data_IF_718330221429
#
_entry.id   IF_718330221429
#
_cell.length_a   1.000
_cell.length_b   1.000
_cell.length_c   1.000
_cell.angle_alpha   90.00
_cell.angle_beta   90.00
_cell.angle_gamma   90.00
#
_symmetry.space_group_name_H-M   'P 1'
#
loop_
_entity.id
_entity.type
_entity.pdbx_description
1 polymer ?
#
# COMPACT_ATOMS: atom_id res chain seq x y z
N UNK A 1 -1.24 45.52 36.78
CA UNK A 1 -1.66 45.31 37.94
C UNK A 1 -3.24 45.57 38.89
N UNK A 2 -3.66 44.38 38.91
CA UNK A 2 -5.03 44.81 40.04
C UNK A 2 -5.18 43.09 40.31
N UNK A 3 -4.53 42.35 41.42
CA UNK A 3 -4.32 41.63 42.48
C UNK A 3 -5.71 42.11 43.16
N UNK A 4 -6.79 41.08 43.69
CA UNK A 4 -6.74 40.13 44.64
C UNK A 4 -8.22 39.38 44.82
N UNK A 5 -8.16 37.97 44.93
CA UNK A 5 -9.59 37.54 45.48
C UNK A 5 -9.59 36.45 45.64
N UNK A 6 -8.72 35.80 46.86
CA UNK A 6 -8.93 34.54 47.32
C UNK A 6 -9.95 33.90 48.13
N UNK A 7 -10.34 32.70 47.30
CA UNK A 7 -11.75 32.38 48.56
C UNK A 7 -10.95 30.88 49.07
N UNK A 8 -10.65 31.14 50.15
CA UNK A 8 -10.38 29.71 51.31
C UNK A 8 -10.97 30.33 52.48
N UNK A 9 -11.96 29.32 52.90
CA UNK A 9 -12.62 29.37 54.19
C UNK A 9 -13.83 29.43 54.38
N UNK A 10 -13.95 28.17 54.34
CA UNK A 10 -14.94 27.24 55.34
C UNK A 10 -15.94 26.29 55.46
N UNK A 11 -14.60 25.93 56.70
CA UNK A 11 -15.05 24.25 57.44
C UNK A 11 -16.04 24.83 58.47
N UNK A 12 -16.29 23.27 58.93
CA UNK A 12 -17.19 22.36 60.14
C UNK A 12 -18.60 22.99 60.39
N UNK A 13 -19.41 21.81 59.90
CA UNK A 13 -20.65 21.95 60.94
C UNK A 13 -20.45 19.98 60.93
N UNK A 14 -20.43 19.83 62.20
CA UNK A 14 -20.09 18.71 62.46
C UNK A 14 -20.94 17.88 63.35
N UNK A 15 -21.38 16.85 63.04
CA UNK A 15 -22.19 15.90 63.93
C UNK A 15 -23.87 15.03 63.75
N UNK A 16 -23.32 13.97 62.70
CA UNK A 16 -24.98 13.00 63.57
C UNK A 16 -23.88 11.31 63.13
N UNK A 17 -23.97 11.02 63.98
CA UNK A 17 -23.64 9.71 63.61
C UNK A 17 -24.37 8.81 62.99
N UNK A 18 -24.79 7.74 62.58
CA UNK A 18 -25.31 6.50 62.46
C UNK A 18 -24.87 5.47 61.63
N UNK A 19 -24.14 4.42 62.36
CA UNK A 19 -24.64 2.73 62.23
C UNK A 19 -24.14 2.22 60.68
N UNK A 20 -22.42 1.72 60.86
CA UNK A 20 -22.22 0.15 60.91
C UNK A 20 -22.72 -0.23 59.32
N UNK A 21 -21.95 -0.19 58.38
CA UNK A 21 -21.96 -1.25 57.57
C UNK A 21 -20.31 -1.93 57.23
N UNK A 22 -19.87 -2.72 57.74
CA UNK A 22 -17.98 -3.49 57.59
C UNK A 22 -18.39 -3.65 56.14
N UNK A 23 -16.65 -3.23 55.51
CA UNK A 23 -16.25 -3.54 54.39
C UNK A 23 -16.31 -5.05 54.20
N UNK A 24 -17.29 -5.19 53.19
CA UNK A 24 -16.49 -6.14 52.09
C UNK A 24 -15.26 -5.94 51.43
N UNK A 25 -14.39 -6.52 51.75
CA UNK A 25 -13.14 -6.83 50.81
C UNK A 25 -13.18 -7.00 49.57
N UNK A 26 -13.22 -5.74 48.97
CA UNK A 26 -13.16 -6.18 47.38
C UNK A 26 -11.81 -6.01 46.95
N UNK A 27 -11.45 -7.41 47.20
CA UNK A 27 -9.85 -7.57 46.72
C UNK A 27 -10.18 -7.37 45.01
N UNK A 28 -9.61 -5.89 44.71
CA UNK A 28 -9.72 -5.34 43.23
C UNK A 28 -8.36 -6.28 42.52
N UNK A 29 -8.93 -7.18 41.74
CA UNK A 29 -7.90 -7.80 40.72
C UNK A 29 -6.95 -6.57 40.54
N UNK A 30 -5.77 -6.78 40.87
CA UNK A 30 -4.45 -5.95 40.34
C UNK A 30 -4.37 -5.98 39.06
N UNK A 31 -4.99 -5.78 38.13
CA UNK A 31 -4.70 -5.72 36.51
C UNK A 31 -3.41 -5.35 36.53
N UNK A 32 -2.30 -6.21 37.01
CA UNK A 32 -0.91 -6.01 36.82
C UNK A 32 -0.86 -6.22 35.18
N UNK A 33 -0.83 -5.13 33.82
CA UNK A 33 -0.76 -5.02 32.32
C UNK A 33 0.70 -5.27 32.64
N UNK A 34 1.18 -6.90 32.42
CA UNK A 34 3.07 -6.77 31.94
C UNK A 34 2.64 -7.02 30.73
N UNK A 35 2.40 -5.94 29.80
CA UNK A 35 3.19 -5.77 28.12
C UNK A 35 4.71 -5.88 27.99
N UNK A 36 4.84 -7.02 28.40
CA UNK A 36 6.20 -7.38 28.09
C UNK A 36 6.03 -6.88 26.17
N UNK A 37 7.09 -6.30 25.71
CA UNK A 37 6.90 -5.58 24.21
C UNK A 37 7.60 -7.66 24.02
N UNK A 38 7.03 -7.87 22.79
CA UNK A 38 7.81 -8.63 22.00
C UNK A 38 8.77 -8.25 21.05
N UNK A 39 9.90 -9.70 21.03
CA UNK A 39 11.08 -8.86 20.05
C UNK A 39 10.67 -7.98 19.11
N UNK A 40 9.65 -8.49 17.89
CA UNK A 40 8.99 -7.97 17.09
C UNK A 40 8.49 -6.41 16.84
N UNK A 41 7.83 -6.05 18.52
CA UNK A 41 7.98 -4.84 19.00
C UNK A 41 8.94 -3.89 19.15
N UNK A 42 9.81 -4.32 19.76
CA UNK A 42 11.29 -3.52 20.05
C UNK A 42 11.91 -3.60 18.29
N UNK A 43 12.28 -4.36 17.83
CA UNK A 43 12.57 -4.02 16.16
C UNK A 43 11.68 -3.03 15.73
N UNK A 44 10.14 -3.04 15.16
CA UNK A 44 9.88 -2.06 15.23
C UNK A 44 9.76 -0.51 15.20
N UNK A 45 10.06 -0.98 16.76
CA UNK A 45 10.43 0.44 17.28
C UNK A 45 11.58 1.15 17.17
N UNK A 46 12.41 0.45 16.15
CA UNK A 46 13.61 0.92 15.79
C UNK A 46 13.47 0.70 14.38
N UNK A 47 12.58 0.69 13.49
CA UNK A 47 12.67 1.11 11.88
C UNK A 47 11.81 3.03 12.19
N UNK A 48 12.36 3.21 10.96
CA UNK A 48 11.92 4.74 10.53
C UNK A 48 10.35 5.24 10.53
N UNK A 49 9.85 3.76 10.19
CA UNK A 49 7.96 3.89 10.52
C UNK A 49 7.53 4.79 9.04
N UNK A 50 8.41 4.60 7.88
CA UNK A 50 7.84 5.15 6.95
C UNK A 50 6.76 4.30 5.88
N UNK A 51 6.34 2.99 6.70
CA UNK A 51 5.84 2.52 5.50
C UNK A 51 6.06 2.23 3.99
N UNK A 52 7.48 2.69 3.71
CA UNK A 52 8.04 2.60 1.89
C UNK A 52 7.75 1.31 1.43
N UNK A 53 7.82 0.26 1.87
CA UNK A 53 7.65 -1.12 1.32
C UNK A 53 9.50 -1.44 0.28
N UNK A 54 10.17 -0.08 0.75
CA UNK A 54 11.56 -0.52 0.05
C UNK A 54 12.51 -1.80 0.73
N UNK A 55 12.51 -2.84 1.95
CA UNK A 55 12.66 -3.47 2.36
C UNK A 55 11.87 -4.71 1.70
N UNK A 56 10.84 -4.59 0.88
CA UNK A 56 10.34 -5.74 0.03
C UNK A 56 9.21 -6.86 1.38
N UNK A 57 8.77 -5.75 2.09
CA UNK A 57 7.61 -6.38 2.83
C UNK A 57 6.41 -4.89 2.91
N UNK A 58 5.46 -5.31 2.95
CA UNK A 58 4.34 -4.50 3.13
C UNK A 58 4.14 -3.73 3.95
N UNK A 59 4.88 -3.38 4.96
CA UNK A 59 5.16 -2.20 6.21
C UNK A 59 6.44 -2.45 6.79
N UNK A 60 6.52 -1.56 8.26
CA UNK A 60 7.68 -1.60 8.80
C UNK A 60 6.98 -2.84 10.10
N UNK A 61 5.99 -3.17 10.44
CA UNK A 61 5.32 -4.39 11.66
C UNK A 61 6.32 -5.52 10.39
N UNK A 62 5.79 -6.16 9.37
CA UNK A 62 5.63 -7.47 9.00
C UNK A 62 7.31 -7.55 8.27
N UNK A 63 7.79 -6.63 8.39
CA UNK A 63 9.57 -6.29 8.22
C UNK A 63 10.37 -7.05 9.86
N UNK A 64 9.63 -6.45 10.90
CA UNK A 64 10.22 -6.48 12.16
C UNK A 64 9.93 -8.01 12.62
N UNK A 65 8.72 -8.41 12.37
CA UNK A 65 8.10 -9.91 12.46
C UNK A 65 9.52 -10.62 11.75
N UNK A 66 9.60 -10.28 10.69
CA UNK A 66 10.39 -11.47 9.85
C UNK A 66 11.75 -11.34 10.09
N UNK A 67 12.68 -10.12 10.90
CA UNK A 67 13.67 -9.90 11.50
C UNK A 67 13.53 -10.62 12.99
N UNK A 68 12.42 -10.84 13.03
CA UNK A 68 12.01 -11.20 14.73
C UNK A 68 12.41 -13.16 14.90
N UNK A 69 11.41 -13.86 13.38
CA UNK A 69 11.71 -14.96 13.26
C UNK A 69 12.79 -15.20 12.50
N UNK A 70 13.75 -14.42 11.96
CA UNK A 70 14.96 -14.96 11.35
C UNK A 70 14.65 -15.16 9.99
N UNK A 71 13.60 -14.76 9.77
CA UNK A 71 13.57 -14.90 7.90
C UNK A 71 14.22 -13.56 7.29
N UNK A 72 13.97 -12.53 7.62
CA UNK A 72 15.06 -11.57 7.16
C UNK A 72 15.88 -11.05 7.96
N UNK A 73 16.66 -10.74 6.85
CA UNK A 73 18.37 -9.79 7.24
C UNK A 73 17.64 -8.42 7.95
N UNK A 74 18.68 -7.82 9.21
CA UNK A 74 18.06 -6.61 9.71
C UNK A 74 18.64 -5.51 8.88
N UNK A 75 19.29 -5.29 7.39
CA UNK A 75 20.12 -4.25 7.40
C UNK A 75 19.53 -4.20 5.68
N UNK A 76 18.13 -4.41 5.71
CA UNK A 76 16.86 -4.60 4.27
C UNK A 76 16.37 -2.82 4.13
N UNK A 77 16.81 -1.96 5.65
CA UNK A 77 15.95 -1.04 5.23
C UNK A 77 17.01 0.67 5.14
N UNK A 78 16.59 0.98 3.45
CA UNK A 78 17.45 2.10 3.49
C UNK A 78 17.00 3.65 4.03
N UNK A 79 15.72 4.09 4.36
CA UNK A 79 15.48 4.76 5.10
C UNK A 79 15.95 4.66 6.57
N UNK A 80 15.60 3.82 7.01
CA UNK A 80 16.83 3.60 8.61
C UNK A 80 18.44 3.48 8.23
N UNK A 81 18.99 3.72 7.25
CA UNK A 81 20.65 4.41 6.50
C UNK A 81 20.94 2.90 8.06
N UNK A 82 22.57 3.33 7.76
CA UNK A 82 23.59 2.96 8.65
C UNK A 82 23.33 3.08 10.13
N UNK A 83 22.64 4.16 10.44
CA UNK A 83 22.56 4.25 12.12
C UNK A 83 21.34 2.89 12.26
N UNK A 84 20.24 2.93 11.78
CA UNK A 84 19.07 2.01 12.14
C UNK A 84 19.61 0.51 12.19
N UNK A 85 20.60 0.18 10.80
CA UNK A 85 21.35 -1.02 11.18
C UNK A 85 21.94 -0.81 12.42
N UNK A 86 22.81 -0.04 12.94
CA UNK A 86 23.38 -0.61 14.07
C UNK A 86 22.55 -0.37 15.52
N UNK A 87 21.45 -0.18 15.38
CA UNK A 87 20.74 0.05 16.35
C UNK A 87 19.71 -1.81 16.24
N UNK A 88 19.29 -1.92 15.21
CA UNK A 88 19.18 -3.33 14.93
C UNK A 88 19.95 -3.92 15.61
N UNK A 89 21.44 -3.95 14.91
CA UNK A 89 22.11 -4.93 15.54
C UNK A 89 22.62 -5.18 16.64
N UNK A 90 22.93 -3.82 17.68
CA UNK A 90 22.85 -3.89 18.83
C UNK A 90 21.76 -4.95 19.47
N UNK A 91 20.45 -4.41 19.16
CA UNK A 91 18.92 -4.97 19.81
C UNK A 91 19.07 -6.73 19.47
N UNK A 92 19.49 -7.49 18.41
CA UNK A 92 19.37 -8.44 17.86
C UNK A 92 21.22 -8.82 18.62
N UNK A 93 22.24 -8.48 19.13
CA UNK A 93 23.21 -8.73 19.59
C UNK A 93 24.12 -9.28 18.24
N UNK A 94 24.03 -8.56 16.85
CA UNK A 94 24.25 -9.11 15.98
C UNK A 94 25.63 -8.24 15.60
N UNK A 95 26.31 -8.14 14.63
CA UNK A 95 27.54 -7.30 14.29
C UNK A 95 27.11 -6.38 12.99
N UNK A 96 27.97 -5.18 13.32
CA UNK A 96 27.07 -3.92 12.28
C UNK A 96 27.36 -4.49 10.79
N UNK A 97 26.54 -4.72 9.70
CA UNK A 97 26.55 -5.23 8.52
C UNK A 97 25.77 -4.08 7.28
N UNK A 98 26.83 -3.49 6.78
CA UNK A 98 26.55 -2.32 5.28
C UNK A 98 25.14 -2.95 4.85
N UNK A 99 24.49 -1.52 4.68
CA UNK A 99 22.98 -1.68 3.84
C UNK A 99 23.09 -2.61 2.90
N UNK A 100 22.27 -3.43 2.34
CA UNK A 100 21.84 -4.29 1.41
C UNK A 100 21.51 -3.12 0.38
N UNK A 101 22.54 -3.43 -1.12
CA UNK A 101 22.24 -2.69 -2.31
C UNK A 101 20.90 -2.70 -2.73
N UNK A 102 20.43 -4.42 -2.89
CA UNK A 102 19.18 -4.48 -3.73
C UNK A 102 18.17 -3.70 -3.06
N UNK A 103 17.81 -3.35 -2.09
CA UNK A 103 17.20 -2.55 -1.48
C UNK A 103 16.93 -1.20 -1.60
N UNK A 104 17.81 -0.77 -1.81
CA UNK A 104 18.24 0.83 -2.59
C UNK A 104 19.41 1.22 -1.41
N UNK A 105 19.87 2.55 -1.70
CA UNK A 105 20.98 3.75 -1.13
C UNK A 105 20.18 4.03 0.11
N UNK A 106 20.65 4.59 1.14
CA UNK A 106 20.66 5.62 2.01
C UNK A 106 20.31 7.23 1.39
N UNK A 107 19.53 8.04 1.11
CA UNK A 107 19.41 9.58 0.85
C UNK A 107 18.79 10.34 1.53
N UNK A 108 18.56 11.54 1.31
CA UNK A 108 18.08 12.36 1.93
C UNK A 108 16.67 12.20 1.70
N UNK A 109 15.78 12.65 2.40
CA UNK A 109 14.70 12.63 3.20
C UNK A 109 13.59 13.94 1.88
N UNK A 110 12.84 13.22 1.19
CA UNK A 110 11.90 13.70 0.39
C UNK A 110 10.69 14.15 0.75
N UNK A 111 9.64 14.62 0.60
CA UNK A 111 8.41 15.00 0.66
C UNK A 111 7.71 15.03 -0.38
N UNK A 112 6.46 14.26 -0.89
CA UNK A 112 5.48 14.47 -2.28
C UNK A 112 4.94 15.77 -1.91
N UNK A 113 4.97 16.24 -3.66
CA UNK A 113 4.74 17.81 -3.64
C UNK A 113 3.36 17.37 -4.76
N UNK A 114 2.09 18.09 -4.52
CA UNK A 114 1.13 17.85 -6.11
C UNK A 114 1.24 19.05 -6.72
N UNK A 115 1.88 19.08 -8.03
CA UNK A 115 1.14 20.01 -9.27
C UNK A 115 -0.53 20.26 -8.89
N UNK A 116 -1.49 21.67 -8.58
CA UNK A 116 -2.33 21.53 -8.40
C UNK A 116 -2.98 21.69 -10.17
N UNK A 117 -2.04 22.42 -10.67
CA UNK A 117 -2.50 22.53 -12.30
C UNK A 117 -3.11 21.28 -12.96
N UNK A 118 -2.00 19.66 -12.68
CA UNK A 118 -2.14 18.99 -13.37
C UNK A 118 -3.21 17.81 -12.54
N UNK A 119 -3.37 17.96 -11.24
CA UNK A 119 -4.42 17.14 -10.27
C UNK A 119 -6.00 17.38 -10.60
N UNK A 120 -6.34 16.15 -11.25
CA UNK A 120 -8.16 15.96 -11.34
C UNK A 120 -8.48 15.39 -10.39
N UNK A 121 -8.08 15.22 -8.86
CA UNK A 121 -8.68 14.90 -7.97
C UNK A 121 -9.33 13.49 -8.06
N UNK A 122 -8.47 12.76 -8.44
CA UNK A 122 -8.59 10.75 -8.79
C UNK A 122 -9.22 10.60 -7.72
N UNK A 123 -8.11 10.82 -5.98
CA UNK A 123 -8.38 10.28 -4.86
C UNK A 123 -7.49 9.05 -4.68
N UNK A 124 -6.84 8.49 -6.13
CA UNK A 124 -6.07 7.01 -5.70
C UNK A 124 -4.67 7.47 -4.79
N UNK A 125 -3.92 8.92 -5.12
CA UNK A 125 -2.76 8.74 -3.82
C UNK A 125 -3.29 8.95 -2.43
N UNK A 126 -4.61 9.44 -1.89
CA UNK A 126 -4.80 9.45 -0.55
C UNK A 126 -5.16 7.94 -0.12
N UNK A 127 -5.79 7.45 -1.06
CA UNK A 127 -5.44 5.71 -0.50
C UNK A 127 -4.53 4.78 -1.00
N UNK A 128 -3.76 5.42 -1.27
CA UNK A 128 -2.19 4.71 -1.13
C UNK A 128 -1.16 5.53 0.37
N UNK A 129 -1.51 6.86 0.53
CA UNK A 129 -0.97 7.28 1.40
C UNK A 129 -0.96 6.31 2.87
N UNK A 130 -0.15 5.77 3.52
CA UNK A 130 0.18 5.03 4.87
C UNK A 130 -0.59 6.02 6.04
N UNK A 131 -0.14 7.02 6.04
CA UNK A 131 -0.09 7.96 7.53
C UNK A 131 -1.09 9.10 6.76
N UNK A 132 -1.80 9.17 5.76
CA UNK A 132 -2.64 10.24 5.50
C UNK A 132 -2.37 11.68 5.59
N UNK A 133 -1.21 11.79 4.78
CA UNK A 133 -0.86 13.36 4.94
C UNK A 133 -1.12 13.75 3.57
N UNK A 134 -2.08 13.30 2.79
CA UNK A 134 -2.84 13.97 1.86
C UNK A 134 -4.28 14.69 2.48
N UNK A 135 -4.47 15.52 1.73
CA UNK A 135 -5.69 16.48 2.20
C UNK A 135 -5.91 16.69 0.79
N UNK A 136 -7.72 16.41 0.46
CA UNK A 136 -8.61 16.25 -0.83
C UNK A 136 -9.79 16.41 -1.08
N UNK A 137 -10.66 16.25 -1.89
CA UNK A 137 -12.20 15.37 -1.89
C UNK A 137 -12.27 15.11 -3.31
N UNK A 138 -12.78 14.22 -4.08
CA UNK A 138 -12.91 13.60 -5.35
C UNK A 138 -13.61 14.43 -6.28
N UNK A 139 -13.01 14.90 -7.28
CA UNK A 139 -12.81 16.24 -8.07
C UNK A 139 -12.34 17.51 -7.54
N UNK A 140 -11.70 17.79 -6.27
CA UNK A 140 -10.95 18.57 -6.10
C UNK A 140 -9.83 18.38 -6.03
N UNK A 141 -9.09 19.25 -5.87
CA UNK A 141 -7.18 19.29 -5.80
C UNK A 141 -6.76 19.07 -4.46
N UNK A 142 -6.12 17.76 -4.28
CA UNK A 142 -5.25 17.51 -3.58
C UNK A 142 -4.02 18.12 -2.78
N UNK A 143 -3.65 18.17 -1.93
CA UNK A 143 -2.27 19.02 -1.30
C UNK A 143 -1.76 18.21 -0.23
N UNK A 144 -0.43 18.24 -0.09
CA UNK A 144 0.45 17.51 1.04
C UNK A 144 0.54 18.21 2.39
N UNK A 145 -0.12 17.40 3.25
CA UNK A 145 0.47 17.99 4.90
C UNK A 145 1.83 17.43 4.86
N UNK A 146 2.72 18.91 4.33
CA UNK A 146 4.32 18.07 4.95
C UNK A 146 5.07 18.11 6.11
N UNK A 147 4.48 18.47 6.88
CA UNK A 147 4.29 17.60 8.49
C UNK A 147 4.31 16.28 8.57
N UNK A 148 3.16 15.82 8.09
CA UNK A 148 2.86 14.55 8.22
C UNK A 148 3.46 13.68 6.96
N UNK A 149 3.50 13.65 6.32
CA UNK A 149 4.28 13.26 5.23
C UNK A 149 5.93 12.64 5.21
N UNK A 150 5.88 11.20 5.47
CA UNK A 150 7.21 10.23 5.64
C UNK A 150 8.22 10.64 4.69
N UNK A 151 7.73 10.79 3.25
CA UNK A 151 8.55 10.37 2.41
C UNK A 151 8.76 9.08 1.76
N UNK A 152 7.50 8.62 1.67
CA UNK A 152 7.52 6.85 1.75
C UNK A 152 7.40 7.01 -0.08
N UNK A 153 6.99 7.68 -1.11
CA UNK A 153 6.66 7.36 -2.12
C UNK A 153 5.79 7.03 -2.99
N UNK A 154 4.78 6.10 -1.76
CA UNK A 154 4.03 5.19 -2.53
C UNK A 154 2.80 5.38 -3.32
N UNK A 155 2.85 6.76 -2.87
CA UNK A 155 1.89 8.17 -3.90
C UNK A 155 2.03 7.86 -5.39
N UNK A 156 3.21 8.30 -5.77
CA UNK A 156 3.41 8.78 -6.73
C UNK A 156 3.52 7.56 -7.71
N UNK A 157 3.42 6.29 -7.99
CA UNK A 157 2.74 5.05 -8.61
C UNK A 157 1.55 4.93 -9.20
N UNK A 158 0.46 5.29 -8.03
CA UNK A 158 -0.94 5.27 -8.82
C UNK A 158 -1.74 6.59 -9.20
N UNK A 159 -0.65 7.30 -9.72
CA UNK A 159 -1.05 8.61 -9.98
C UNK A 159 -1.24 9.25 -11.42
N UNK A 160 -2.66 9.11 -12.14
CA UNK A 160 -2.85 8.70 -13.56
C UNK A 160 -2.13 9.87 -14.36
N UNK A 161 -2.05 10.62 -13.63
CA UNK A 161 -1.27 12.18 -14.76
C UNK A 161 -0.18 12.66 -14.12
N UNK A 162 0.68 11.68 -13.80
CA UNK A 162 2.03 11.94 -12.90
C UNK A 162 2.40 13.55 -12.36
N UNK A 163 1.46 14.21 -11.69
CA UNK A 163 1.03 15.29 -10.90
C UNK A 163 2.00 15.04 -9.65
N UNK A 164 3.05 14.37 -9.21
CA UNK A 164 3.55 14.05 -7.71
C UNK A 164 5.02 13.98 -8.23
N UNK A 165 5.55 15.01 -7.52
CA UNK A 165 7.37 15.24 -7.33
C UNK A 165 7.39 14.76 -5.73
N UNK A 166 8.97 14.27 -5.61
CA UNK A 166 9.39 14.27 -4.44
C UNK A 166 10.35 15.65 -4.26
N UNK A 167 10.41 16.09 -3.76
CA UNK A 167 11.15 17.41 -3.19
C UNK A 167 12.15 17.28 -1.94
N UNK A 168 13.40 17.20 -2.16
CA UNK A 168 14.61 16.83 -0.94
C UNK A 168 14.14 18.46 -0.23
N UNK A 169 13.99 17.95 1.28
CA UNK A 169 13.79 18.94 2.32
C UNK A 169 15.03 19.15 3.35
N UNK A 170 15.72 17.66 3.09
CA UNK A 170 16.51 17.53 4.55
C UNK A 170 17.99 18.08 3.97
N UNK A 171 18.03 18.91 2.78
CA UNK A 171 19.61 19.02 2.67
C UNK A 171 20.62 17.80 2.34
N UNK A 172 21.44 17.16 2.35
CA UNK A 172 22.83 16.20 2.96
C UNK A 172 22.36 15.28 3.85
N UNK A 173 21.57 15.78 4.86
CA UNK A 173 21.21 14.80 6.27
C UNK A 173 20.12 13.57 5.72
N UNK A 174 20.88 12.66 5.54
CA UNK A 174 19.89 11.30 5.43
C UNK A 174 19.94 10.53 6.85
N UNK A 175 18.77 9.47 6.70
CA UNK A 175 18.85 8.39 7.92
C UNK A 175 17.83 8.91 8.78
N UNK A 176 18.58 9.18 10.16
CA UNK A 176 18.02 9.37 11.44
C UNK A 176 18.24 10.84 12.07
N UNK A 177 19.81 11.09 11.27
CA UNK A 177 19.70 12.34 10.90
C UNK A 177 18.95 13.33 10.46
N UNK A 178 18.05 12.78 9.18
CA UNK A 178 16.85 12.96 8.61
C UNK A 178 15.44 13.27 9.31
N UNK A 179 15.56 12.18 10.34
CA UNK A 179 14.13 11.91 10.76
C UNK A 179 14.16 11.33 12.15
N UNK A 180 13.83 11.73 13.35
CA UNK A 180 13.82 11.33 14.65
C UNK A 180 13.12 10.62 14.89
N UNK A 181 13.60 10.21 16.24
CA UNK A 181 12.60 8.91 16.41
C UNK A 181 11.12 9.45 16.90
N UNK A 182 10.82 10.96 17.38
CA UNK A 182 9.62 11.06 17.40
C UNK A 182 8.66 11.41 16.74
N UNK A 183 9.23 11.81 15.24
CA UNK A 183 8.72 11.63 14.09
C UNK A 183 8.08 10.43 13.16
N UNK A 184 9.51 9.23 13.78
CA UNK A 184 9.19 8.20 13.13
C UNK A 184 7.81 7.35 14.63
N UNK A 185 7.61 7.80 15.59
CA UNK A 185 6.47 7.52 16.74
C UNK A 185 4.99 8.01 15.87
N UNK A 186 5.66 9.41 15.72
CA UNK A 186 3.95 10.48 15.55
C UNK A 186 3.52 9.47 14.01
N UNK A 187 4.41 9.19 13.00
CA UNK A 187 4.49 7.83 11.87
C UNK A 187 3.40 7.03 12.15
N UNK A 188 4.05 6.33 12.53
CA UNK A 188 3.31 4.74 13.59
C UNK A 188 2.31 5.30 13.83
N UNK A 189 1.72 6.15 14.62
CA UNK A 189 0.54 6.19 15.05
C UNK A 189 -0.68 6.56 14.56
N UNK A 190 0.04 7.53 13.24
CA UNK A 190 -1.05 8.05 12.31
C UNK A 190 -1.36 6.91 11.63
N UNK A 191 -0.34 5.97 11.10
CA UNK A 191 -0.93 4.74 10.00
C UNK A 191 -1.67 3.75 10.94
N UNK A 192 -0.94 3.60 12.38
CA UNK A 192 -2.31 2.56 13.33
C UNK A 192 -3.48 3.31 13.04
N UNK A 193 -3.83 4.57 13.52
CA UNK A 193 -5.32 5.01 13.35
C UNK A 193 -5.81 5.04 12.15
N UNK A 194 -4.88 4.88 10.88
CA UNK A 194 -5.89 4.86 9.29
C UNK A 194 -6.20 3.68 9.68
N UNK A 195 -5.30 2.65 9.37
CA UNK A 195 -5.69 1.23 9.59
C UNK A 195 -6.93 0.73 10.57
N UNK A 196 -6.72 1.17 11.86
CA UNK A 196 -7.87 0.78 12.37
C UNK A 196 -9.00 1.71 11.78
N UNK A 197 -9.24 2.89 11.05
CA UNK A 197 -10.24 3.42 10.28
C UNK A 197 -10.65 2.32 9.25
N UNK A 198 -9.96 1.85 8.30
CA UNK A 198 -9.84 1.44 7.30
C UNK A 198 -10.71 -0.26 7.74
N UNK A 199 -10.29 -0.54 8.77
CA UNK A 199 -10.81 -1.81 9.70
C UNK A 199 -12.35 -1.26 9.79
N UNK A 200 -12.62 -0.54 10.32
CA UNK A 200 -14.03 -0.39 10.56
C UNK A 200 -15.23 -0.24 9.78
N UNK A 201 -13.96 0.20 8.41
CA UNK A 201 -15.25 0.88 7.51
C UNK A 201 -15.41 -0.05 6.84
N UNK A 202 -14.35 -1.04 6.16
CA UNK A 202 -14.40 -2.65 5.93
C UNK A 202 -15.22 -3.39 6.52
N UNK A 203 -15.34 -3.71 7.75
CA UNK A 203 -16.00 -4.37 8.89
C UNK A 203 -17.78 -3.90 8.63
N UNK A 204 -17.56 -2.57 8.16
CA UNK A 204 -19.52 -1.80 8.55
C UNK A 204 -19.51 -1.99 7.10
N UNK A 205 -18.92 -2.35 5.82
CA UNK A 205 -19.45 -2.14 4.24
C UNK A 205 -19.81 -3.67 4.40
N UNK A 206 -18.83 -4.49 5.00
CA UNK A 206 -19.42 -6.27 4.84
C UNK A 206 -20.68 -6.49 5.69
N UNK A 207 -20.73 -5.87 6.58
CA UNK A 207 -22.01 -5.91 7.42
C UNK A 207 -23.45 -5.79 6.54
N UNK A 208 -23.09 -4.35 6.40
CA UNK A 208 -24.03 -3.95 4.81
C UNK A 208 -24.43 -4.85 3.70
N UNK A 209 -23.39 -5.09 3.13
CA UNK A 209 -23.37 -6.20 2.27
C UNK A 209 -24.26 -7.52 2.57
N UNK A 210 -23.79 -7.95 4.29
CA UNK A 210 -24.46 -9.43 4.24
C UNK A 210 -25.58 -8.97 4.71
N UNK A 211 -26.30 -7.45 4.91
CA UNK A 211 -27.89 -7.53 5.33
C UNK A 211 -28.16 -7.40 4.05
N UNK A 212 -27.88 -6.52 3.33
CA UNK A 212 -28.37 -6.41 2.12
C UNK A 212 -28.63 -7.54 1.54
N UNK A 213 -27.38 -8.79 1.80
CA UNK A 213 -28.09 -10.12 0.94
C UNK A 213 -29.01 -11.21 1.50
N UNK A 214 -29.00 -10.85 3.11
CA UNK A 214 -30.06 -11.26 4.06
C UNK A 214 -31.72 -11.30 3.16
N UNK A 215 -31.54 -9.70 3.07
CA UNK A 215 -32.73 -9.25 3.18
C UNK A 215 -33.44 -9.55 1.34
N UNK A 216 -32.53 -9.29 0.20
CA UNK A 216 -33.05 -9.95 -1.19
C UNK A 216 -33.31 -11.73 -0.71
N UNK A 217 -32.59 -12.20 0.06
CA UNK A 217 -33.28 -14.07 -0.03
C UNK A 217 -34.65 -13.94 0.35
N UNK A 218 -34.71 -12.91 1.75
CA UNK A 218 -36.37 -13.02 2.56
C UNK A 218 -37.06 -12.30 1.39
N UNK A 219 -36.99 -11.75 0.49
CA UNK A 219 -37.99 -11.14 -1.06
C UNK A 219 -38.48 -12.59 -1.28
N UNK A 220 -40.22 -12.25 -1.17
CA UNK A 220 -41.00 -13.32 -1.56
C UNK A 220 -40.95 -13.13 -3.41
N UNK A 221 -40.48 -14.24 -3.96
CA UNK A 221 -40.96 -14.31 -5.59
C UNK A 221 -42.43 -13.54 -5.56
N UNK A 222 -42.52 -12.88 -6.53
CA UNK A 222 -43.16 -12.05 -6.55
C UNK A 222 -43.90 -13.28 -7.84
N UNK A 223 -45.32 -13.49 -7.47
CA UNK A 223 -46.01 -14.55 -8.14
C UNK A 223 -45.45 -14.59 -10.11
N UNK A 224 -45.49 -15.34 -10.42
CA UNK A 224 -45.45 -15.99 -11.85
C UNK A 224 -46.77 -15.38 -13.23
N UNK A 225 -46.76 -14.03 -13.23
CA UNK A 225 -48.09 -13.83 -13.97
C UNK A 225 -47.79 -14.93 -15.46
N UNK A 226 -49.36 -15.27 -15.26
CA UNK A 226 -49.59 -16.63 -16.29
C UNK A 226 -48.11 -16.78 -17.68
N UNK A 227 -48.25 -18.51 -17.68
CA UNK A 227 -47.33 -18.82 -18.55
C UNK A 227 -47.84 -18.77 -20.23
N UNK A 228 -46.61 -18.68 -20.97
CA UNK A 228 -46.55 -19.32 -22.41
C UNK A 228 -45.71 -20.34 -22.23
N UNK A 229 -46.10 -21.84 -23.09
CA UNK A 229 -45.13 -22.71 -22.86
C UNK A 229 -44.22 -22.90 -23.81
N UNK A 230 -43.10 -23.16 -22.84
CA UNK A 230 -41.83 -23.20 -24.14
C UNK A 230 -40.24 -22.48 -24.02
N UNK A 231 -39.44 -22.96 -23.02
CA UNK A 231 -38.26 -23.19 -22.75
C UNK A 231 -37.65 -23.82 -21.25
N UNK A 232 -36.48 -24.32 -21.92
CA UNK A 232 -36.24 -25.31 -20.61
C UNK A 232 -35.20 -24.45 -19.22
N UNK A 233 -35.39 -25.17 -18.15
CA UNK A 233 -34.81 -24.57 -17.31
C UNK A 233 -33.35 -23.49 -16.80
N UNK A 234 -33.72 -22.87 -16.45
CA UNK A 234 -32.64 -21.51 -15.87
C UNK A 234 -32.01 -22.19 -14.23
N UNK A 235 -30.74 -22.34 -14.35
CA UNK A 235 -29.68 -22.04 -13.64
C UNK A 235 -29.77 -20.56 -12.80
N UNK A 236 -28.71 -20.65 -11.37
CA UNK A 236 -29.34 -19.19 -10.58
C UNK A 236 -28.69 -17.66 -11.10
N UNK A 237 -29.76 -16.90 -11.46
CA UNK A 237 -29.59 -15.29 -11.87
C UNK A 237 -28.23 -14.43 -11.13
N UNK A 238 -27.80 -14.92 -9.99
CA UNK A 238 -26.90 -14.13 -9.29
C UNK A 238 -25.79 -13.60 -10.08
N UNK A 239 -24.77 -15.13 -10.27
CA UNK A 239 -23.75 -15.25 -11.40
C UNK A 239 -23.50 -15.10 -12.37
N UNK A 240 -24.44 -14.42 -13.23
CA UNK A 240 -25.03 -14.09 -14.53
C UNK A 240 -25.32 -12.25 -14.29
N UNK A 241 -25.69 -12.07 -13.44
CA UNK A 241 -25.57 -10.32 -13.51
C UNK A 241 -24.30 -10.13 -12.90
N UNK A 242 -23.13 -10.42 -12.05
CA UNK A 242 -22.34 -10.40 -12.31
C UNK A 242 -21.17 -10.50 -13.62
N UNK A 243 -21.46 -11.38 -14.02
CA UNK A 243 -21.05 -11.57 -15.54
C UNK A 243 -21.12 -10.81 -16.64
N UNK A 244 -22.50 -10.36 -16.34
CA UNK A 244 -22.91 -9.43 -17.69
C UNK A 244 -22.53 -7.76 -16.90
N UNK A 245 -22.04 -7.59 -15.98
CA UNK A 245 -21.08 -6.46 -15.51
C UNK A 245 -19.93 -6.47 -16.05
N UNK A 246 -19.35 -7.54 -15.76
CA UNK A 246 -17.52 -7.49 -16.24
C UNK A 246 -17.60 -7.99 -17.44
N UNK A 247 -18.80 -8.54 -18.49
CA UNK A 247 -18.41 -8.44 -19.94
C UNK A 247 -18.54 -6.88 -20.39
N UNK A 248 -19.98 -6.10 -19.65
CA UNK A 248 -20.13 -4.68 -19.82
C UNK A 248 -18.94 -3.56 -19.61
N UNK A 249 -17.98 -3.68 -18.38
CA UNK A 249 -16.69 -3.09 -18.45
C UNK A 249 -15.86 -3.37 -19.43
N UNK A 250 -15.49 -4.86 -19.84
CA UNK A 250 -14.85 -5.02 -20.48
C UNK A 250 -14.73 -4.75 -21.98
N UNK A 251 -16.06 -4.80 -22.26
CA UNK A 251 -16.50 -4.27 -23.54
C UNK A 251 -16.30 -2.90 -23.68
N UNK A 252 -16.20 -2.01 -22.53
CA UNK A 252 -16.20 -0.32 -22.30
C UNK A 252 -14.78 -0.03 -22.78
N UNK A 253 -13.84 -1.12 -22.12
CA UNK A 253 -12.55 -0.69 -22.01
C UNK A 253 -11.82 -0.87 -23.48
N UNK A 254 -12.34 -2.20 -24.02
CA UNK A 254 -11.60 -2.25 -25.42
C UNK A 254 -12.67 -1.58 -26.75
N UNK A 255 -13.77 -0.82 -26.10
CA UNK A 255 -14.29 0.73 -27.24
C UNK A 255 -13.16 1.38 -26.72
N UNK A 256 -13.27 1.89 -25.90
CA UNK A 256 -12.14 3.19 -25.33
C UNK A 256 -10.62 2.54 -25.80
N UNK A 257 -10.16 1.28 -25.84
CA UNK A 257 -8.64 1.06 -26.57
C UNK A 257 -8.80 1.13 -28.11
N UNK A 258 -9.91 0.62 -29.05
CA UNK A 258 -10.48 0.91 -30.20
C UNK A 258 -10.06 2.27 -30.87
N UNK A 259 -10.92 3.24 -29.81
CA UNK A 259 -11.26 4.71 -30.26
C UNK A 259 -9.99 5.32 -29.95
N UNK A 260 -8.76 4.67 -28.86
CA UNK A 260 -7.61 5.40 -29.24
C UNK A 260 -6.73 4.99 -30.20
N UNK A 261 -6.63 3.91 -30.47
CA UNK A 261 -5.75 3.32 -31.97
C UNK A 261 -6.52 3.81 -33.12
N UNK A 262 -7.72 4.04 -33.13
CA UNK A 262 -8.28 4.77 -34.24
C UNK A 262 -8.50 6.15 -34.30
N UNK A 263 -8.09 7.13 -33.35
CA UNK A 263 -7.70 8.29 -32.91
C UNK A 263 -6.30 8.52 -33.17
N UNK A 264 -5.26 7.83 -32.83
CA UNK A 264 -3.58 7.61 -32.86
C UNK A 264 -3.58 7.70 -34.43
N UNK A 265 -4.44 6.74 -35.14
CA UNK A 265 -3.74 6.51 -36.78
C UNK A 265 -4.68 7.66 -37.48
N UNK A 266 -5.49 8.75 -36.93
CA UNK A 266 -6.35 9.45 -37.56
C UNK A 266 -5.10 10.60 -37.44
N UNK A 267 -3.94 11.08 -36.83
CA UNK A 267 -3.02 11.65 -36.09
C UNK A 267 -3.62 12.69 -35.37
N UNK A 268 -5.16 12.68 -35.01
CA UNK A 268 -6.16 13.04 -34.14
C UNK A 268 -5.52 13.05 -32.46
N UNK A 269 -4.10 13.19 -32.02
CA UNK A 269 -3.68 13.32 -30.54
C UNK A 269 -4.37 14.50 -30.56
N UNK A 270 -4.07 14.88 -28.70
CA UNK A 270 -4.30 15.87 -27.94
C UNK A 270 -3.72 17.34 -28.80
N UNK A 271 -4.52 18.11 -29.81
CA UNK A 271 -4.44 19.82 -29.98
C UNK A 271 -3.54 20.56 -29.37
N UNK A 272 -3.00 20.04 -28.41
CA UNK A 272 -2.60 20.98 -27.63
C UNK A 272 -0.92 21.32 -27.96
N UNK A 273 -0.57 21.13 -28.83
CA UNK A 273 0.89 20.88 -29.62
C UNK A 273 1.25 22.32 -29.97
N UNK A 274 -0.27 22.86 -30.43
CA UNK A 274 -0.03 24.15 -31.78
C UNK A 274 -0.36 25.18 -31.07
N UNK A 275 0.72 26.06 -31.33
CA UNK A 275 1.15 27.05 -31.09
C UNK A 275 2.45 27.77 -29.69
N UNK A 276 2.46 26.69 -29.44
CA UNK A 276 3.90 26.26 -28.23
C UNK A 276 5.35 27.03 -28.77
N UNK A 277 5.78 27.61 -27.71
CA UNK A 277 7.14 27.80 -28.37
C UNK A 277 8.56 27.18 -28.41
N UNK A 278 8.91 27.18 -29.46
CA UNK A 278 9.86 26.41 -30.02
C UNK A 278 10.98 25.62 -29.35
N UNK A 279 11.14 26.22 -27.80
CA UNK A 279 11.59 25.43 -26.69
C UNK A 279 11.29 24.43 -26.52
N UNK A 280 9.70 24.13 -26.15
CA UNK A 280 8.33 23.12 -25.96
C UNK A 280 8.14 22.02 -26.98
N UNK A 281 8.55 22.55 -28.24
CA UNK A 281 8.13 21.88 -29.34
C UNK A 281 9.05 21.19 -29.48
N UNK A 282 10.71 21.49 -28.86
CA UNK A 282 12.32 20.55 -29.07
C UNK A 282 11.58 19.74 -27.97
N UNK A 283 11.07 19.65 -26.53
CA UNK A 283 11.12 18.78 -25.69
C UNK A 283 9.41 17.83 -26.32
N UNK A 284 8.70 18.37 -26.81
CA UNK A 284 7.94 17.13 -27.11
C UNK A 284 8.62 16.52 -28.22
N UNK A 285 8.73 17.14 -29.06
CA UNK A 285 10.07 16.32 -29.99
C UNK A 285 10.57 15.54 -29.81
N UNK A 286 11.22 15.39 -28.70
CA UNK A 286 12.32 14.74 -27.89
C UNK A 286 11.47 13.87 -27.08
N UNK A 287 10.29 14.12 -26.27
CA UNK A 287 9.86 12.46 -25.37
C UNK A 287 9.29 11.94 -26.68
N UNK A 288 8.68 12.08 -28.10
CA UNK A 288 8.07 11.72 -28.53
C UNK A 288 9.31 10.31 -29.06
N UNK A 289 9.94 11.37 -29.86
CA UNK A 289 11.31 10.42 -29.94
C UNK A 289 11.71 9.05 -29.02
N UNK A 290 11.73 9.34 -27.62
CA UNK A 290 11.84 8.61 -26.68
C UNK A 290 10.90 7.32 -26.54
N UNK A 291 9.55 7.79 -26.36
CA UNK A 291 8.56 7.26 -26.87
C UNK A 291 8.43 6.12 -27.94
N UNK A 292 8.58 6.75 -29.43
CA UNK A 292 9.05 5.46 -30.27
C UNK A 292 10.04 4.72 -30.14
N UNK A 293 11.58 5.04 -29.84
CA UNK A 293 12.26 4.11 -29.33
C UNK A 293 12.09 2.94 -28.23
N UNK A 294 11.45 3.35 -27.25
CA UNK A 294 11.01 2.76 -26.58
C UNK A 294 9.53 1.59 -27.05
N UNK A 295 9.17 2.27 -27.86
CA UNK A 295 8.44 1.06 -28.68
C UNK A 295 9.00 0.53 -29.56
N UNK A 296 9.66 0.72 -30.31
CA UNK A 296 10.67 -0.26 -31.25
C UNK A 296 11.52 -1.58 -30.54
N UNK A 297 12.00 -0.85 -29.30
CA UNK A 297 12.77 -2.01 -28.81
C UNK A 297 11.69 -2.96 -28.00
N UNK A 298 10.70 -2.36 -27.36
CA UNK A 298 9.26 -3.53 -27.26
C UNK A 298 9.22 -4.48 -28.29
N UNK A 299 9.07 -3.95 -29.49
CA UNK A 299 8.63 -4.42 -30.28
C UNK A 299 9.62 -5.45 -30.67
N UNK A 300 10.80 -5.15 -30.08
CA UNK A 300 12.20 -5.91 -31.47
C UNK A 300 12.05 -6.92 -30.31
N UNK A 301 11.80 -6.89 -29.01
CA UNK A 301 11.49 -7.81 -27.78
C UNK A 301 10.46 -8.94 -27.69
N UNK A 302 9.41 -8.29 -28.14
CA UNK A 302 8.53 -8.83 -28.40
C UNK A 302 8.66 -10.00 -29.42
N UNK A 303 9.28 -9.64 -30.63
CA UNK A 303 9.78 -10.16 -31.92
C UNK A 303 10.85 -11.30 -31.05
N UNK A 304 11.35 -11.22 -30.58
CA UNK A 304 12.69 -12.43 -30.00
C UNK A 304 12.10 -13.17 -29.43
N UNK A 305 10.74 -12.62 -28.83
CA UNK A 305 10.02 -13.70 -27.95
C UNK A 305 8.89 -14.44 -28.88
N UNK A 306 8.65 -14.26 -29.41
CA UNK A 306 8.30 -15.14 -30.81
C UNK A 306 9.15 -15.90 -32.03
N UNK A 307 10.31 -15.70 -31.60
CA UNK A 307 11.27 -16.61 -32.75
C UNK A 307 11.91 -17.40 -31.87
N UNK A 308 11.60 -17.20 -30.52
CA UNK A 308 12.54 -18.15 -29.68
C UNK A 308 11.31 -19.36 -28.91
N UNK A 309 10.50 -19.73 -29.63
CA UNK A 309 9.74 -21.01 -28.92
C UNK A 309 9.69 -21.88 -30.40
N UNK A 310 10.31 -22.59 -31.25
CA UNK A 310 10.70 -23.79 -32.09
C UNK A 310 11.93 -23.95 -31.68
N UNK A 311 12.63 -24.97 -30.57
CA UNK A 311 13.10 -25.70 -30.11
C UNK A 311 12.70 -26.34 -29.16
N UNK A 312 11.80 -27.59 -29.30
CA UNK A 312 11.76 -28.77 -28.15
C UNK A 312 10.75 -29.53 -28.73
N UNK A 313 10.64 -30.75 -29.82
CA UNK A 313 10.63 -32.08 -29.45
C UNK A 313 10.49 -32.75 -31.18
N UNK A 314 11.49 -33.55 -31.45
CA UNK A 314 11.45 -35.02 -32.15
C UNK A 314 12.37 -35.66 -31.99
N UNK A 315 11.49 -36.73 -31.08
CA UNK A 315 12.58 -37.90 -30.97
C UNK A 315 13.33 -38.68 -31.73
N UNK A 316 14.11 -39.40 -31.23
CA UNK A 316 14.85 -40.69 -31.98
C UNK A 316 14.51 -41.79 -31.26
N UNK A 317 13.52 -42.84 -31.56
CA UNK A 317 13.63 -43.79 -30.99
C UNK A 317 14.67 -44.49 -32.53
N UNK A 318 15.84 -45.36 -31.67
CA UNK A 318 15.68 -46.89 -32.58
C UNK A 318 16.59 -47.56 -31.89
N UNK A 319 16.61 -48.95 -31.95
CA UNK A 319 17.08 -49.98 -31.31
C UNK A 319 17.92 -50.75 -31.24
N UNK A 320 18.90 -51.50 -30.56
CA UNK A 320 19.93 -52.52 -30.97
C UNK A 320 21.03 -52.40 -29.91
N UNK A 321 21.21 -53.32 -28.45
CA UNK A 321 21.62 -54.20 -28.05
C UNK A 321 22.84 -53.86 -27.34
N UNK A 322 23.59 -54.74 -26.66
CA UNK A 322 23.29 -55.77 -25.74
C UNK A 322 24.03 -55.85 -24.10
N UNK A 323 23.08 -56.99 -22.97
CA UNK A 323 23.99 -57.76 -22.35
C UNK A 323 24.52 -57.15 -20.87
N UNK A 324 24.56 -56.67 -19.90
CA UNK A 324 24.83 -56.69 -18.35
C UNK A 324 25.45 -58.36 -18.51
N UNK A 325 26.86 -58.33 -17.33
CA UNK A 325 26.94 -58.75 -16.20
C UNK A 325 27.15 -58.27 -14.90
N UNK A 326 27.27 -58.90 -13.78
CA UNK A 326 27.01 -58.16 -12.91
C UNK A 326 27.64 -57.55 -11.59
N UNK A 327 27.23 -56.90 -10.92
CA UNK A 327 27.53 -56.75 -9.47
C UNK A 327 28.54 -57.77 -8.39
N UNK A 328 29.26 -56.84 -7.58
CA UNK A 328 29.96 -57.03 -6.62
C UNK A 328 30.38 -55.96 -6.07
N UNK A 329 30.15 -56.65 -4.46
CA UNK A 329 30.07 -55.84 -3.66
C UNK A 329 31.85 -55.14 -3.00
N UNK A 330 31.89 -53.94 -2.42
CA UNK A 330 32.04 -53.41 -1.15
C UNK A 330 33.77 -54.22 -1.24
N UNK A 331 34.89 -53.10 -0.56
CA UNK A 331 34.01 -52.70 0.91
C UNK A 331 33.87 -51.02 0.76
#
# INVERSE_FOLDING_TARGET
MREIGDNRALANLSGRARRGREPFGAVAPAVTVTDSKTLADRIEDLLPQTQCTKCGYNGCRPYAEAIAAGDANYNQCPPGGAEGIARLANLLGKPVIPLNPVNGTEHPRAIAFIDENLCIGCTLCMQACPVDAIVGAPKQMHTIVASLCTGCDLCVPPCPVDCIAMLPVTGDRTGWEAWSQEQADAARERHDLRLARQRREREAAEARAAARRAASATKPAAEPTAAQPGAPAAAPADDDAEAKKRAIIAAALERARKKKEELSGQGAGPKNTEGVSAAVQAQIDAAEGRRKRLAEQQAQRDAEAASGSNDNDAGNDDPDGPSAPPDQNAP
#
